data_IF_897984815237
#
_entry.id   IF_897984815237
#
_cell.length_a   1.000
_cell.length_b   1.000
_cell.length_c   1.000
_cell.angle_alpha   90.00
_cell.angle_beta   90.00
_cell.angle_gamma   90.00
#
_symmetry.space_group_name_H-M   'P 1'
#
loop_
_entity.id
_entity.type
_entity.pdbx_description
1 polymer ?
#
# COMPACT_ATOMS: atom_id res chain seq x y z
N UNK A 1 -13.56 -6.43 -14.36
CA UNK A 1 -13.62 -6.33 -12.92
C UNK A 1 -12.52 -7.59 -12.24
N UNK A 2 -11.75 -7.56 -11.18
CA UNK A 2 -11.20 -8.71 -10.77
C UNK A 2 -11.90 -10.10 -10.55
N UNK A 3 -11.26 -11.06 -11.03
CA UNK A 3 -11.65 -12.40 -11.18
C UNK A 3 -11.31 -13.17 -10.04
N UNK A 4 -12.53 -13.43 -9.01
CA UNK A 4 -12.14 -13.85 -8.03
C UNK A 4 -11.07 -15.17 -7.86
N UNK A 5 -10.22 -15.38 -6.38
CA UNK A 5 -9.85 -16.64 -6.62
C UNK A 5 -10.52 -17.62 -5.77
N UNK A 6 -10.30 -19.01 -5.54
CA UNK A 6 -10.59 -19.82 -4.95
C UNK A 6 -10.57 -20.81 -4.38
N UNK A 7 -10.85 -20.91 -3.06
CA UNK A 7 -10.35 -21.61 -1.58
C UNK A 7 -9.82 -23.47 -2.14
N UNK A 8 -10.51 -23.72 -2.71
CA UNK A 8 -10.47 -25.26 -3.23
C UNK A 8 -8.77 -24.85 -4.18
N UNK A 9 -8.96 -24.31 -5.01
CA UNK A 9 -7.70 -24.41 -6.03
C UNK A 9 -6.69 -24.19 -5.22
N UNK A 10 -6.77 -22.69 -4.19
CA UNK A 10 -5.66 -22.24 -3.50
C UNK A 10 -4.89 -23.52 -2.03
N UNK A 11 -6.06 -24.16 -1.68
CA UNK A 11 -5.46 -25.06 -0.68
C UNK A 11 -4.93 -26.59 -1.41
N UNK A 12 -5.24 -27.02 -3.16
CA UNK A 12 -4.94 -28.24 -3.67
C UNK A 12 -3.72 -27.30 -4.10
N UNK A 13 -3.17 -26.33 -4.58
CA UNK A 13 -2.17 -26.06 -4.93
C UNK A 13 -1.00 -25.35 -3.63
N UNK A 14 -1.70 -25.58 -2.54
CA UNK A 14 -0.30 -24.93 -1.26
C UNK A 14 -0.30 -26.55 -0.62
N UNK A 15 -0.83 -27.51 -0.99
CA UNK A 15 -0.52 -29.30 -0.80
C UNK A 15 0.27 -29.67 -1.84
N UNK A 16 -0.12 -29.54 -3.19
CA UNK A 16 0.25 -30.11 -4.10
C UNK A 16 1.53 -29.49 -4.71
N UNK A 17 2.46 -28.90 -4.61
CA UNK A 17 3.76 -27.92 -4.97
C UNK A 17 3.37 -26.53 -4.72
N UNK A 18 4.23 -25.96 -3.42
CA UNK A 18 3.79 -24.91 -2.81
C UNK A 18 4.77 -23.97 -3.27
N UNK A 19 5.90 -24.18 -4.00
CA UNK A 19 7.25 -23.41 -4.66
C UNK A 19 6.72 -23.32 -6.09
N UNK A 20 6.33 -24.23 -6.88
CA UNK A 20 4.96 -23.77 -8.36
C UNK A 20 4.36 -22.39 -7.94
N UNK A 21 3.20 -22.95 -7.01
CA UNK A 21 2.30 -22.50 -6.74
C UNK A 21 3.11 -20.63 -6.80
N UNK A 22 4.03 -20.37 -5.35
CA UNK A 22 4.19 -19.33 -5.36
C UNK A 22 5.15 -18.79 -6.28
N UNK A 23 6.01 -19.13 -7.12
CA UNK A 23 6.57 -19.20 -8.66
C UNK A 23 5.98 -18.40 -9.42
N UNK A 24 4.44 -19.56 -9.75
CA UNK A 24 3.69 -18.67 -10.71
C UNK A 24 2.66 -16.96 -10.07
N UNK A 25 2.18 -17.26 -9.11
CA UNK A 25 2.22 -15.91 -8.23
C UNK A 25 2.66 -14.63 -8.15
N UNK A 26 4.36 -15.09 -8.29
CA UNK A 26 5.22 -13.93 -8.21
C UNK A 26 5.34 -13.47 -9.60
N UNK A 27 5.92 -14.35 -10.80
CA UNK A 27 5.42 -14.33 -12.01
C UNK A 27 4.74 -13.29 -12.77
N UNK A 28 3.25 -13.43 -12.07
CA UNK A 28 2.23 -12.70 -12.91
C UNK A 28 2.14 -11.67 -12.11
N UNK A 29 3.05 -11.23 -10.82
CA UNK A 29 2.50 -10.02 -10.31
C UNK A 29 3.85 -8.90 -11.09
N UNK A 30 5.03 -9.76 -10.95
CA UNK A 30 6.23 -8.96 -11.50
C UNK A 30 6.01 -9.02 -13.31
N UNK A 31 4.83 -9.63 -13.88
CA UNK A 31 4.53 -9.09 -15.11
C UNK A 31 3.62 -8.09 -15.45
N UNK A 32 2.62 -8.23 -14.37
CA UNK A 32 2.08 -6.90 -14.44
C UNK A 32 2.55 -5.36 -13.77
N UNK A 33 3.50 -5.79 -13.12
CA UNK A 33 4.57 -4.39 -12.73
C UNK A 33 5.33 -4.13 -13.79
N UNK A 34 5.97 -5.10 -14.77
CA UNK A 34 6.15 -4.79 -15.97
C UNK A 34 5.67 -4.10 -17.05
N UNK A 35 4.34 -4.35 -17.33
CA UNK A 35 3.35 -3.67 -18.14
C UNK A 35 2.96 -2.59 -17.25
N UNK A 36 2.93 -2.12 -16.33
CA UNK A 36 3.14 -0.95 -15.63
C UNK A 36 3.94 0.13 -15.92
N UNK A 37 5.01 -0.32 -15.31
CA UNK A 37 6.02 0.33 -15.60
C UNK A 37 6.19 0.35 -17.47
N UNK A 38 5.87 -0.04 -18.58
CA UNK A 38 5.80 0.18 -19.53
C UNK A 38 4.97 1.39 -19.94
N UNK A 39 3.70 1.61 -19.54
CA UNK A 39 2.97 2.24 -19.89
C UNK A 39 3.18 3.34 -19.05
N UNK A 40 3.75 3.42 -17.82
CA UNK A 40 4.18 4.60 -17.66
C UNK A 40 5.65 5.29 -18.37
N UNK A 41 5.99 4.83 -18.95
CA UNK A 41 7.18 5.32 -19.59
C UNK A 41 6.17 5.77 -20.41
N UNK A 42 5.51 5.12 -21.33
CA UNK A 42 4.87 6.13 -22.41
C UNK A 42 4.27 6.88 -22.49
N UNK A 43 3.24 6.86 -21.37
CA UNK A 43 2.83 7.96 -20.91
C UNK A 43 3.06 9.44 -20.39
N UNK A 44 4.47 9.01 -19.73
CA UNK A 44 5.37 10.16 -19.01
C UNK A 44 5.64 10.95 -20.02
N UNK A 45 5.99 10.51 -21.60
CA UNK A 45 6.81 10.88 -22.29
C UNK A 45 5.70 11.68 -23.23
N UNK A 46 4.43 10.76 -23.75
CA UNK A 46 2.94 11.64 -24.28
C UNK A 46 2.85 13.04 -24.05
N UNK A 47 2.62 13.12 -22.50
CA UNK A 47 1.85 14.22 -21.16
C UNK A 47 3.08 15.35 -21.30
N UNK A 48 4.03 15.05 -21.49
CA UNK A 48 5.32 15.64 -21.16
C UNK A 48 5.28 15.76 -19.39
N UNK A 49 5.24 15.14 -18.92
CA UNK A 49 5.08 15.58 -17.55
C UNK A 49 5.84 14.24 -16.55
N UNK A 50 6.59 14.55 -15.75
CA UNK A 50 7.45 13.46 -15.44
C UNK A 50 6.86 12.93 -13.80
N UNK A 51 5.83 13.46 -13.61
CA UNK A 51 5.00 13.03 -12.16
C UNK A 51 3.70 11.97 -12.02
N UNK A 52 4.14 10.62 -11.00
CA UNK A 52 3.03 10.04 -11.43
C UNK A 52 2.91 10.07 -9.84
N UNK A 53 1.62 9.84 -9.53
CA UNK A 53 0.75 9.87 -8.58
C UNK A 53 0.47 8.12 -8.35
N UNK A 54 0.51 7.71 -6.90
CA UNK A 54 0.15 6.58 -7.04
C UNK A 54 -0.40 6.28 -5.41
N UNK A 55 -1.97 6.13 -5.64
CA UNK A 55 -2.01 5.98 -4.37
C UNK A 55 -3.02 4.40 -4.00
N UNK A 56 -3.33 4.51 -2.55
CA UNK A 56 -4.26 3.16 -2.70
C UNK A 56 -4.08 2.96 -1.07
N UNK A 57 -4.99 1.91 -0.83
CA UNK A 57 -5.44 1.91 0.82
C UNK A 57 -4.26 1.31 1.90
N UNK A 58 -4.38 2.03 3.12
CA UNK A 58 -3.46 1.00 3.76
C UNK A 58 -3.40 -0.56 3.64
N UNK A 59 -2.46 -1.06 3.44
CA UNK A 59 -2.15 -2.75 3.67
C UNK A 59 -1.86 -2.84 2.08
N UNK A 60 -2.10 -2.28 1.08
CA UNK A 60 -2.01 -2.48 -0.53
C UNK A 60 -0.96 -2.27 -1.24
N UNK A 61 -0.38 -2.51 -0.13
CA UNK A 61 1.49 -2.73 -1.04
C UNK A 61 2.03 -1.55 -2.44
N UNK A 62 1.51 -0.65 -1.33
CA UNK A 62 2.05 0.83 -2.23
C UNK A 62 3.53 1.21 -2.58
N UNK A 63 4.43 0.97 -1.45
CA UNK A 63 5.49 1.18 -1.60
C UNK A 63 6.50 0.36 -2.17
N UNK A 64 6.09 -0.71 -2.12
CA UNK A 64 6.91 -1.90 -2.90
C UNK A 64 6.72 -2.30 -4.22
N UNK A 65 5.52 -1.77 -4.26
CA UNK A 65 5.05 -1.76 -6.32
C UNK A 65 5.63 -0.49 -6.54
N UNK A 66 5.67 0.39 -5.94
CA UNK A 66 6.09 1.58 -6.38
C UNK A 66 7.89 1.45 -6.90
N UNK A 67 8.43 0.69 -5.41
CA UNK A 67 10.10 0.21 -5.97
C UNK A 67 10.30 -0.48 -7.37
N UNK A 68 9.20 -1.55 -7.28
CA UNK A 68 9.34 -2.61 -8.57
C UNK A 68 9.02 -1.77 -9.96
N UNK A 69 8.22 -0.99 -9.47
CA UNK A 69 7.70 -0.24 -10.95
C UNK A 69 9.23 0.67 -11.31
N UNK A 70 9.64 1.36 -10.22
CA UNK A 70 10.87 2.14 -10.64
C UNK A 70 12.03 1.38 -11.44
N UNK A 71 11.97 -0.46 -10.43
CA UNK A 71 12.98 -1.24 -11.10
C UNK A 71 12.98 -1.48 -12.40
N UNK A 72 11.54 -2.12 -12.67
CA UNK A 72 11.46 -2.23 -14.29
C UNK A 72 11.37 -1.20 -15.15
N UNK A 73 11.24 0.01 -14.93
CA UNK A 73 11.64 1.40 -15.61
C UNK A 73 12.80 1.39 -15.87
N UNK A 74 13.67 2.07 -15.04
CA UNK A 74 15.40 1.29 -14.91
C UNK A 74 15.72 0.34 -16.09
N UNK A 75 14.95 -0.88 -15.74
CA UNK A 75 15.22 -2.18 -16.85
C UNK A 75 15.18 -1.56 -18.24
N UNK A 76 14.41 -0.97 -18.82
CA UNK A 76 13.91 -0.14 -20.19
C UNK A 76 14.30 1.52 -20.09
N UNK A 77 15.53 1.68 -19.27
CA UNK A 77 16.40 2.65 -19.53
C UNK A 77 15.75 4.07 -19.01
N UNK A 78 15.10 3.92 -18.21
CA UNK A 78 13.83 5.17 -17.34
C UNK A 78 14.58 4.97 -15.66
N UNK A 79 15.05 6.21 -15.82
CA UNK A 79 15.55 6.23 -14.02
C UNK A 79 13.72 6.75 -13.36
N UNK A 80 13.70 6.43 -12.09
CA UNK A 80 13.05 6.85 -11.29
C UNK A 80 13.15 6.75 -10.11
N UNK A 81 11.99 7.98 -9.23
CA UNK A 81 12.49 7.73 -8.19
C UNK A 81 10.79 7.87 -7.14
N UNK A 82 11.15 7.64 -5.98
CA UNK A 82 9.99 7.55 -5.63
C UNK A 82 10.08 8.21 -4.13
N UNK A 83 9.07 8.78 -4.04
CA UNK A 83 8.51 10.04 -2.57
C UNK A 83 7.23 9.53 -2.11
N UNK A 84 7.50 9.06 -0.52
CA UNK A 84 6.10 8.91 0.11
C UNK A 84 5.85 10.04 0.76
N UNK A 85 4.48 10.50 0.41
CA UNK A 85 3.57 11.41 0.92
C UNK A 85 3.14 11.84 2.13
N UNK A 86 3.47 10.16 2.97
CA UNK A 86 3.87 10.51 4.23
C UNK A 86 5.17 11.52 4.75
N UNK A 87 5.71 11.14 4.17
CA UNK A 87 7.21 12.97 4.65
C UNK A 87 6.52 13.46 4.65
N UNK A 88 5.74 14.48 4.03
CA UNK A 88 4.90 15.63 3.96
C UNK A 88 3.70 15.93 5.27
N UNK A 89 3.54 15.03 6.14
CA UNK A 89 2.89 15.21 7.18
C UNK A 89 3.07 16.39 8.02
N UNK A 90 2.05 17.53 8.24
CA UNK A 90 2.38 18.64 9.03
C UNK A 90 2.32 18.10 10.89
N UNK A 91 3.47 18.62 11.62
CA UNK A 91 3.72 18.77 12.54
C UNK A 91 1.75 18.97 13.37
N UNK A 92 1.49 18.16 14.11
CA UNK A 92 0.28 18.56 14.56
C UNK A 92 0.08 19.53 15.46
N UNK A 93 -1.29 19.82 15.14
CA UNK A 93 -1.40 21.58 16.02
C UNK A 93 -2.76 21.20 16.85
N UNK A 94 -3.05 22.02 18.15
CA UNK A 94 -4.07 21.86 18.47
C UNK A 94 -5.69 22.45 17.54
N UNK A 95 -5.52 23.30 17.63
CA UNK A 95 -6.28 24.88 16.92
C UNK A 95 -6.54 24.04 15.36
N UNK A 96 -5.87 23.46 14.23
CA UNK A 96 -5.86 23.21 12.99
C UNK A 96 -6.07 22.09 12.57
N UNK A 97 -5.09 20.96 13.29
CA UNK A 97 -5.58 19.72 12.56
C UNK A 97 -6.63 18.97 12.95
N UNK A 98 -7.00 17.60 11.98
CA UNK A 98 -8.01 17.66 12.35
C UNK A 98 -8.32 16.23 13.18
N UNK A 99 -9.37 16.03 13.69
CA UNK A 99 -9.53 14.97 15.12
C UNK A 99 -10.44 13.74 14.43
N UNK A 100 -10.19 12.69 14.85
CA UNK A 100 -11.28 11.94 15.34
C UNK A 100 -12.69 11.90 15.95
N UNK A 101 -13.28 11.16 15.88
CA UNK A 101 -14.58 11.14 16.90
C UNK A 101 -14.18 11.26 18.84
N UNK A 102 -12.96 10.43 18.65
CA UNK A 102 -12.57 10.40 20.06
C UNK A 102 -11.60 11.27 20.30
N UNK A 103 -11.51 12.39 19.55
CA UNK A 103 -10.65 13.61 19.74
C UNK A 103 -8.92 13.23 19.66
N UNK A 104 -8.43 12.66 19.04
CA UNK A 104 -7.27 12.12 18.66
C UNK A 104 -7.05 12.68 17.00
N UNK A 105 -6.01 12.97 17.33
CA UNK A 105 -5.37 13.25 15.31
C UNK A 105 -6.19 12.45 14.66
N UNK A 106 -6.47 12.88 13.42
CA UNK A 106 -7.14 12.07 12.22
C UNK A 106 -6.16 11.92 10.99
N UNK A 107 -5.16 11.15 11.14
CA UNK A 107 -4.03 10.57 10.16
C UNK A 107 -4.32 10.10 8.91
N UNK A 108 -5.51 9.58 9.03
CA UNK A 108 -5.97 9.42 7.53
C UNK A 108 -6.74 10.46 6.82
N UNK A 109 -7.19 11.68 7.86
CA UNK A 109 -7.25 12.78 6.94
C UNK A 109 -6.58 13.50 5.81
N UNK A 110 -6.89 13.72 4.63
CA UNK A 110 -5.66 14.71 3.73
C UNK A 110 -5.24 15.84 4.40
N UNK A 111 -6.09 16.63 5.04
CA UNK A 111 -5.54 17.96 5.58
C UNK A 111 -4.62 17.68 6.60
N UNK A 112 -3.93 16.42 7.06
CA UNK A 112 -2.83 16.32 7.98
C UNK A 112 -1.24 16.30 7.25
N UNK A 113 -1.41 16.86 5.56
CA UNK A 113 -0.67 17.23 4.80
C UNK A 113 0.12 18.35 4.77
N UNK A 114 0.98 18.99 4.93
CA UNK A 114 1.57 20.12 4.41
C UNK A 114 1.12 20.62 3.06
N UNK A 115 0.15 20.68 2.24
CA UNK A 115 -0.47 20.60 0.93
C UNK A 115 0.45 22.01 -0.18
N UNK A 116 0.34 22.69 1.08
CA UNK A 116 0.82 23.67 0.40
C UNK A 116 2.67 24.01 0.04
N UNK A 117 3.47 22.88 0.83
CA UNK A 117 4.84 22.41 0.81
C UNK A 117 4.76 21.45 -0.67
N UNK A 118 3.54 20.19 -0.19
CA UNK A 118 3.66 19.07 -1.51
C UNK A 118 3.56 19.90 -2.85
N UNK A 119 2.44 21.15 -2.94
CA UNK A 119 1.93 21.53 -4.31
C UNK A 119 3.18 22.13 -4.64
N UNK A 120 3.62 23.06 -3.61
CA UNK A 120 4.69 23.87 -4.68
C UNK A 120 6.26 23.06 -4.55
N UNK A 121 6.55 21.67 -4.39
CA UNK A 121 7.44 21.00 -4.78
C UNK A 121 7.34 20.00 -5.86
N UNK A 122 5.87 19.54 -6.42
CA UNK A 122 5.21 19.45 -7.50
C UNK A 122 5.86 20.48 -8.88
N UNK A 123 4.97 22.14 -8.58
CA UNK A 123 5.46 22.88 -9.41
C UNK A 123 6.97 23.16 -9.62
N UNK A 124 7.74 22.85 -8.65
CA UNK A 124 9.38 23.13 -9.05
C UNK A 124 9.90 22.26 -9.44
N UNK A 125 9.40 20.63 -9.58
CA UNK A 125 9.93 19.77 -9.96
C UNK A 125 9.64 19.44 -11.81
N UNK A 126 8.32 20.14 -12.19
CA UNK A 126 8.07 20.26 -13.37
C UNK A 126 8.41 21.59 -13.68
N UNK A 127 9.25 22.66 -13.29
CA UNK A 127 9.70 23.39 -13.90
C UNK A 127 11.69 22.79 -13.97
N UNK A 128 11.62 21.73 -13.76
CA UNK A 128 13.04 21.15 -13.32
C UNK A 128 14.37 21.87 -12.69
N UNK A 129 13.25 22.36 -11.29
CA UNK A 129 14.12 22.83 -9.94
C UNK A 129 14.19 22.07 -9.25
N UNK A 130 15.28 22.19 -8.12
CA UNK A 130 15.62 21.77 -7.13
C UNK A 130 14.66 22.02 -6.43
N UNK A 131 14.25 20.34 -4.98
CA UNK A 131 13.36 20.87 -3.85
C UNK A 131 14.21 19.61 -3.23
N UNK A 132 13.95 20.32 -1.62
CA UNK A 132 14.30 19.41 -0.32
C UNK A 132 12.66 18.92 -0.03
N UNK A 133 13.09 17.46 -0.03
CA UNK A 133 11.66 17.26 0.66
C UNK A 133 12.24 16.76 1.42
N UNK A 134 10.68 17.08 2.72
CA UNK A 134 10.82 16.83 4.13
C UNK A 134 10.76 15.11 5.11
N UNK A 135 10.76 15.16 6.10
CA UNK A 135 11.25 13.87 6.68
C UNK A 135 9.70 14.54 8.16
N UNK A 136 9.06 13.17 7.78
CA UNK A 136 8.12 13.32 8.87
C UNK A 136 8.19 11.93 9.92
N UNK A 137 8.93 12.33 11.50
CA UNK A 137 9.05 10.98 12.53
C UNK A 137 7.59 10.73 12.78
N UNK A 138 7.06 9.72 12.49
CA UNK A 138 5.91 8.65 13.43
C UNK A 138 6.02 8.89 14.94
N UNK A 139 7.30 8.31 15.25
CA UNK A 139 7.93 8.07 16.84
C UNK A 139 7.67 9.28 17.53
N UNK A 140 8.00 10.65 17.05
CA UNK A 140 7.72 11.74 17.75
C UNK A 140 6.61 13.00 17.66
N UNK A 141 5.71 12.50 16.31
CA UNK A 141 4.96 13.12 14.94
C UNK A 141 5.39 14.45 15.01
N UNK A 142 6.29 14.60 14.36
CA UNK A 142 6.98 15.67 14.17
C UNK A 142 7.76 16.05 13.00
N UNK A 143 8.06 16.77 12.25
CA UNK A 143 8.94 16.95 11.38
C UNK A 143 9.97 17.37 11.44
N UNK A 144 11.31 16.14 10.99
CA UNK A 144 12.66 16.66 11.10
C UNK A 144 13.17 17.20 10.00
N UNK A 145 13.51 18.07 9.86
CA UNK A 145 14.56 18.79 8.90
C UNK A 145 15.97 18.00 8.72
N UNK A 146 16.62 17.69 9.86
CA UNK A 146 17.96 17.26 9.82
C UNK A 146 17.82 15.82 9.04
N UNK A 147 16.69 15.19 8.41
CA UNK A 147 16.93 13.93 7.91
C UNK A 147 15.60 14.16 6.67
N UNK A 148 15.83 15.44 5.94
CA UNK A 148 15.20 15.75 5.02
C UNK A 148 16.82 16.13 3.62
N UNK A 149 16.07 15.90 3.10
CA UNK A 149 16.46 14.96 1.54
C UNK A 149 16.63 15.90 0.36
N UNK A 150 17.55 16.21 -0.40
CA UNK A 150 17.30 16.96 -1.82
C UNK A 150 17.02 16.48 -2.89
N UNK A 151 16.60 16.54 -3.52
CA UNK A 151 15.82 16.02 -5.14
C UNK A 151 15.82 16.55 -6.22
N UNK A 152 16.92 16.17 -7.16
CA UNK A 152 16.43 16.94 -8.68
C UNK A 152 16.33 16.10 -9.56
N UNK A 153 15.81 16.64 -10.59
CA UNK A 153 15.11 15.53 -11.66
C UNK A 153 15.73 15.45 -12.86
N UNK A 154 16.73 14.64 -13.31
CA UNK A 154 17.24 15.00 -14.78
C UNK A 154 15.96 14.72 -15.76
N UNK A 155 16.51 15.40 -17.02
CA UNK A 155 15.25 15.62 -18.09
C UNK A 155 14.73 14.54 -18.61
N UNK A 156 15.04 13.53 -18.30
CA UNK A 156 13.96 11.93 -18.36
C UNK A 156 13.81 10.99 -17.33
N UNK A 157 13.83 11.61 -15.99
CA UNK A 157 13.84 11.07 -14.72
C UNK A 157 12.11 11.29 -13.98
N UNK A 158 11.68 10.32 -13.60
CA UNK A 158 10.40 10.19 -13.06
C UNK A 158 10.30 10.05 -11.86
N UNK A 159 9.37 10.90 -11.38
CA UNK A 159 9.00 10.59 -9.76
C UNK A 159 7.75 10.04 -9.14
N UNK A 160 7.83 8.91 -8.73
CA UNK A 160 6.50 8.23 -8.00
C UNK A 160 6.36 9.08 -6.87
N UNK A 161 5.09 9.93 -6.52
CA UNK A 161 4.54 10.06 -5.34
C UNK A 161 3.94 8.92 -5.14
N UNK A 162 4.10 8.43 -3.69
CA UNK A 162 3.10 7.39 -3.54
C UNK A 162 2.45 7.66 -1.97
N UNK A 163 1.02 7.64 -1.87
CA UNK A 163 0.46 7.62 -0.74
C UNK A 163 -1.13 7.59 -0.60
N UNK A 164 -1.76 7.39 0.78
CA UNK A 164 -2.87 7.55 0.31
C UNK A 164 -4.02 8.26 -0.59
N UNK A 165 -3.72 9.44 0.40
CA UNK A 165 -3.99 10.83 -0.30
C UNK A 165 -3.66 11.54 -2.06
N UNK A 166 -3.17 10.56 -2.70
CA UNK A 166 -2.25 10.86 -4.01
C UNK A 166 -2.98 10.80 -5.01
N UNK A 167 -4.34 10.55 -5.10
CA UNK A 167 -5.24 10.54 -6.02
C UNK A 167 -6.51 11.82 -5.46
N UNK A 168 -6.57 11.97 -4.03
CA UNK A 168 -7.31 13.21 -3.55
C UNK A 168 -7.40 14.51 -4.42
N UNK A 169 -8.74 14.85 -4.04
CA UNK A 169 -8.61 16.46 -5.31
C UNK A 169 -7.44 17.50 -4.74
N UNK A 170 -7.28 17.47 -3.35
CA UNK A 170 -6.13 18.77 -2.98
C UNK A 170 -4.82 18.19 -3.37
N UNK A 171 -4.73 17.19 -4.13
CA UNK A 171 -3.50 17.03 -4.76
C UNK A 171 -3.50 16.96 -6.04
N UNK A 172 -4.06 15.46 -6.67
CA UNK A 172 -4.52 15.43 -8.29
C UNK A 172 -4.95 16.33 -8.94
N UNK A 173 -5.61 17.57 -8.66
CA UNK A 173 -6.36 18.15 -9.14
C UNK A 173 -5.37 19.79 -9.46
N UNK A 174 -4.20 19.94 -8.82
CA UNK A 174 -3.20 20.19 -8.90
C UNK A 174 -2.27 19.89 -9.95
N UNK A 175 -2.17 18.67 -10.26
CA UNK A 175 -1.51 18.22 -11.53
C UNK A 175 -2.31 17.31 -12.34
N UNK A 176 -2.83 17.75 -13.21
CA UNK A 176 -4.26 17.32 -13.92
C UNK A 176 -3.25 16.36 -14.75
N UNK A 177 -2.14 16.42 -15.61
CA UNK A 177 -1.71 15.47 -16.58
C UNK A 177 -0.44 14.81 -15.66
N UNK A 178 -0.43 14.61 -14.79
CA UNK A 178 0.82 13.34 -13.78
C UNK A 178 0.05 12.19 -14.15
N UNK A 179 0.76 11.05 -14.56
CA UNK A 179 -0.15 10.19 -14.77
C UNK A 179 -0.51 9.08 -13.16
N UNK A 180 -1.38 8.67 -13.37
CA UNK A 180 -2.59 8.25 -12.08
C UNK A 180 -2.54 6.73 -12.07
N UNK A 181 -1.55 6.31 -10.63
CA UNK A 181 -2.09 4.64 -10.51
C UNK A 181 -2.90 4.56 -9.00
N UNK A 182 -4.00 3.24 -9.25
CA UNK A 182 -3.99 3.31 -7.95
C UNK A 182 -4.34 1.47 -8.30
N UNK A 183 -3.68 2.01 -6.41
CA UNK A 183 -3.00 -0.28 -6.50
C UNK A 183 -4.13 -0.43 -4.95
N UNK A 184 -4.82 -1.75 -5.21
CA UNK A 184 -5.22 -2.31 -4.09
C UNK A 184 -5.29 -3.60 -4.71
N UNK A 185 -5.40 -4.63 -3.29
CA UNK A 185 -5.89 -6.40 -3.23
C UNK A 185 -7.33 -5.92 -3.86
N UNK A 186 -7.72 -6.21 -4.85
CA UNK A 186 -8.78 -6.53 -5.30
C UNK A 186 -9.54 -7.73 -5.50
N UNK A 187 -9.12 -8.85 -5.38
CA UNK A 187 -9.86 -10.36 -5.41
C UNK A 187 -9.73 -10.99 -4.14
N UNK A 188 -11.37 -11.31 -4.42
CA UNK A 188 -12.02 -11.59 -3.19
C UNK A 188 -12.02 -13.24 -3.17
N UNK A 189 -12.02 -14.16 -2.17
CA UNK A 189 -11.82 -15.84 -2.67
C UNK A 189 -13.08 -16.18 -2.04
N UNK A 190 -13.32 -17.35 -3.11
CA UNK A 190 -14.68 -17.83 -2.66
C UNK A 190 -14.47 -19.50 -2.93
N UNK A 191 -15.51 -19.65 -1.95
CA UNK A 191 -16.06 -21.05 -1.78
C UNK A 191 -17.60 -21.96 -2.85
N UNK A 192 -17.28 -22.42 -3.76
CA UNK A 192 -18.89 -22.90 -4.42
C UNK A 192 -19.09 -21.41 -4.62
N UNK A 193 -19.17 -20.56 -5.34
CA UNK A 193 -19.20 -19.48 -5.87
C UNK A 193 -19.74 -18.74 -4.69
N UNK A 194 -19.89 -18.92 -3.19
CA UNK A 194 -20.29 -18.03 -2.13
C UNK A 194 -18.93 -17.33 -2.04
N UNK A 195 -19.20 -16.25 -0.89
CA UNK A 195 -17.78 -15.24 -0.66
C UNK A 195 -17.39 -16.00 0.44
N UNK A 196 -16.05 -16.47 0.79
CA UNK A 196 -15.26 -17.16 2.06
C UNK A 196 -14.53 -15.97 3.17
N UNK A 197 -13.72 -15.39 1.74
CA UNK A 197 -12.47 -14.39 2.47
C UNK A 197 -12.72 -13.32 1.70
N UNK A 198 -12.77 -12.36 2.12
CA UNK A 198 -13.45 -10.97 2.03
C UNK A 198 -11.64 -10.24 1.36
N UNK A 199 -11.47 -9.79 0.15
CA UNK A 199 -10.65 -8.45 -0.09
C UNK A 199 -10.04 -7.47 1.32
N UNK A 200 -11.02 -7.07 1.97
CA UNK A 200 -10.88 -6.72 3.02
C UNK A 200 -9.54 -7.13 4.26
N UNK A 201 -10.42 -8.36 4.23
CA UNK A 201 -9.61 -8.97 5.15
C UNK A 201 -7.58 -10.00 4.91
N UNK A 202 -7.61 -9.59 3.56
CA UNK A 202 -6.47 -9.36 3.31
C UNK A 202 -5.12 -8.56 3.68
N UNK A 203 -6.19 -7.52 3.36
CA UNK A 203 -5.77 -6.45 3.71
C UNK A 203 -5.61 -5.85 5.42
N UNK A 204 -6.34 -6.37 5.92
CA UNK A 204 -6.44 -6.36 7.64
C UNK A 204 -5.38 -7.10 7.99
N UNK A 205 -5.08 -8.42 7.12
CA UNK A 205 -4.22 -9.28 7.54
C UNK A 205 -2.86 -9.02 7.42
N UNK A 206 -2.79 -8.70 6.15
CA UNK A 206 -1.18 -7.41 5.51
C UNK A 206 -0.92 -6.40 6.78
N UNK A 207 -2.12 -5.73 7.18
CA UNK A 207 -1.69 -4.62 8.24
C UNK A 207 -1.51 -4.69 9.92
N UNK A 208 -2.17 -6.00 10.24
CA UNK A 208 -2.08 -6.97 11.08
C UNK A 208 -0.34 -7.19 11.47
N UNK A 209 -0.09 -8.02 10.94
CA UNK A 209 1.33 -8.65 10.61
C UNK A 209 2.41 -8.01 10.52
N UNK A 210 2.12 -6.59 9.35
CA UNK A 210 3.36 -5.93 9.54
C UNK A 210 3.00 -4.91 10.74
N UNK A 211 2.12 -4.58 11.13
CA UNK A 211 2.38 -3.44 12.37
C UNK A 211 2.62 -4.23 13.92
N UNK A 212 2.25 -5.45 14.17
CA UNK A 212 2.75 -6.33 15.31
C UNK A 212 4.29 -6.47 15.27
N UNK A 213 5.07 -7.11 13.72
CA UNK A 213 6.14 -7.46 13.32
C UNK A 213 7.25 -6.47 13.20
N UNK A 214 6.76 -5.29 12.76
CA UNK A 214 7.92 -4.15 12.18
C UNK A 214 7.23 -3.12 12.49
N UNK A 215 6.53 -2.74 13.40
CA UNK A 215 6.10 -1.21 13.46
C UNK A 215 6.02 -1.20 14.85
N UNK A 216 5.86 -2.34 15.71
CA UNK A 216 5.78 -1.96 17.44
C UNK A 216 4.00 -1.89 17.69
N UNK A 217 3.22 -2.15 16.84
CA UNK A 217 2.15 -1.86 17.41
C UNK A 217 1.15 -3.13 17.31
N UNK A 218 0.80 -3.47 18.81
CA UNK A 218 -0.10 -4.63 18.58
C UNK A 218 -1.32 -4.90 18.12
N UNK A 219 -1.89 -6.15 17.79
CA UNK A 219 -2.53 -6.64 16.50
C UNK A 219 -4.19 -5.82 17.26
N UNK A 220 -4.14 -6.13 18.69
CA UNK A 220 -5.37 -5.57 19.35
C UNK A 220 -5.44 -3.79 19.02
N UNK A 221 -4.29 -3.23 19.21
CA UNK A 221 -4.43 -1.54 18.64
C UNK A 221 -4.87 -1.60 17.22
N UNK A 222 -4.19 -2.31 16.29
CA UNK A 222 -4.39 -2.13 15.19
C UNK A 222 -5.69 -2.40 14.41
N UNK A 223 -6.02 -3.71 15.42
CA UNK A 223 -7.82 -3.65 14.89
C UNK A 223 -8.85 -2.82 15.54
N UNK A 224 -8.32 -2.19 16.73
CA UNK A 224 -8.90 -1.09 17.06
C UNK A 224 -8.97 0.14 15.88
N UNK A 225 -7.71 0.55 15.52
CA UNK A 225 -7.50 2.04 14.54
C UNK A 225 -7.94 0.89 13.07
N UNK A 226 -8.35 0.01 13.06
CA UNK A 226 -9.17 -0.35 12.00
C UNK A 226 -10.20 -0.56 10.83
N UNK A 227 -11.31 0.38 11.73
CA UNK A 227 -12.41 1.02 12.03
C UNK A 227 -12.48 2.64 11.28
N UNK A 228 -11.56 3.14 11.85
CA UNK A 228 -11.15 4.44 11.46
C UNK A 228 -10.41 4.54 10.35
N UNK A 229 -9.66 3.55 9.77
CA UNK A 229 -8.76 3.23 8.44
C UNK A 229 -9.79 3.22 7.40
N UNK A 230 -10.83 1.94 7.99
CA UNK A 230 -11.79 1.84 7.11
C UNK A 230 -12.82 3.19 6.67
N UNK A 231 -13.05 3.76 7.38
CA UNK A 231 -13.70 4.99 7.60
C UNK A 231 -13.41 6.09 6.65
N UNK A 232 -12.03 6.24 7.04
CA UNK A 232 -10.71 7.13 5.97
C UNK A 232 -10.80 6.76 4.42
N UNK A 233 -10.38 5.46 4.19
CA UNK A 233 -10.74 4.96 2.93
C UNK A 233 -11.76 5.62 2.60
N UNK A 234 -13.09 5.38 2.90
CA UNK A 234 -14.40 5.62 2.37
C UNK A 234 -14.68 6.98 2.05
N UNK A 235 -13.73 7.51 2.63
CA UNK A 235 -14.31 9.65 2.67
C UNK A 235 -13.12 9.85 2.15
N UNK A 236 -11.78 9.83 1.69
CA UNK A 236 -10.38 10.25 1.54
C UNK A 236 -9.97 9.75 0.57
N UNK A 237 -9.99 7.87 0.25
CA UNK A 237 -9.25 7.04 -1.17
C UNK A 237 -9.97 6.83 -1.82
N UNK A 238 -11.18 6.20 -1.27
CA UNK A 238 -11.85 5.17 -2.84
C UNK A 238 -12.55 6.07 -3.27
N UNK A 239 -13.22 7.28 -2.98
CA UNK A 239 -14.04 7.68 -3.80
C UNK A 239 -13.10 8.13 -5.37
N UNK A 240 -11.68 8.55 -4.74
CA UNK A 240 -11.12 9.38 -6.09
C UNK A 240 -10.35 8.11 -7.13
N UNK A 241 -10.51 6.97 -6.97
CA UNK A 241 -9.86 5.73 -7.81
C UNK A 241 -10.32 6.08 -9.21
N UNK A 242 -11.21 6.22 -9.69
CA UNK A 242 -11.54 6.81 -10.84
C UNK A 242 -10.91 8.08 -11.79
N UNK A 243 -10.09 8.20 -10.82
CA UNK A 243 -9.15 9.32 -11.73
C UNK A 243 -8.06 8.56 -11.99
N UNK A 244 -7.72 7.50 -11.46
CA UNK A 244 -6.32 6.31 -11.86
C UNK A 244 -6.67 6.38 -13.65
N UNK A 245 -5.48 6.10 -13.79
CA UNK A 245 -4.95 5.69 -15.47
C UNK A 245 -5.07 4.42 -15.83
N UNK A 246 -4.40 3.68 -14.28
CA UNK A 246 -4.48 2.12 -13.97
C UNK A 246 -4.85 1.60 -12.26
N UNK A 247 -5.64 0.61 -12.45
CA UNK A 247 -6.27 0.49 -11.58
C UNK A 247 -5.50 -1.11 -11.45
N UNK A 248 -4.14 -1.36 -10.88
CA UNK A 248 -3.47 -2.17 -10.43
C UNK A 248 -4.10 -3.06 -9.01
N UNK A 249 -4.27 -4.64 -9.57
CA UNK A 249 -4.51 -5.28 -8.63
C UNK A 249 -3.26 -6.21 -8.16
N UNK A 250 -3.02 -5.91 -6.55
CA UNK A 250 -1.90 -6.14 -5.71
C UNK A 250 -1.97 -7.63 -5.06
N UNK A 251 -3.82 -7.82 -5.47
CA UNK A 251 -3.59 -9.33 -4.88
C UNK A 251 -2.77 -10.69 -5.31
N UNK A 252 -2.59 -11.78 -4.50
CA UNK A 252 -1.57 -12.79 -4.87
C UNK A 252 -2.71 -13.77 -4.57
N UNK A 253 -2.83 -15.39 -4.74
CA UNK A 253 -3.62 -16.74 -4.60
C UNK A 253 -2.78 -16.84 -3.02
N UNK A 254 -1.79 -17.05 -3.39
CA UNK A 254 -1.04 -17.64 -2.41
C UNK A 254 -0.41 -16.82 -0.97
N UNK A 255 -0.92 -15.58 -0.82
CA UNK A 255 -0.70 -14.71 0.15
C UNK A 255 -1.19 -15.13 1.59
N UNK A 256 -2.96 -15.52 1.53
CA UNK A 256 -3.29 -15.85 2.56
C UNK A 256 -2.94 -17.27 3.37
N UNK A 257 -2.58 -18.33 2.67
CA UNK A 257 -1.66 -19.20 2.81
C UNK A 257 -0.53 -19.02 3.63
N UNK A 258 0.08 -17.90 2.73
CA UNK A 258 1.77 -17.45 3.80
C UNK A 258 1.10 -16.80 4.93
N UNK A 259 0.62 -16.02 4.70
CA UNK A 259 0.16 -15.00 5.93
C UNK A 259 -0.71 -15.64 7.33
N UNK A 260 -0.70 -16.52 7.08
CA UNK A 260 -1.80 -17.45 8.32
C UNK A 260 -1.07 -17.73 9.55
N UNK A 261 0.06 -18.10 9.22
CA UNK A 261 0.94 -18.56 10.99
C UNK A 261 1.13 -17.18 11.13
N UNK A 262 1.65 -16.24 10.71
CA UNK A 262 1.82 -15.09 11.38
C UNK A 262 0.72 -14.30 11.91
N UNK A 263 -0.40 -14.31 10.85
CA UNK A 263 -1.14 -13.58 11.66
C UNK A 263 -1.87 -14.67 13.01
N UNK A 264 -2.33 -15.49 12.71
CA UNK A 264 -2.77 -16.59 14.20
C UNK A 264 -1.36 -16.19 15.39
N UNK A 265 -0.18 -15.90 14.68
CA UNK A 265 0.29 -15.97 16.38
C UNK A 265 0.19 -14.13 16.78
N UNK A 266 0.02 -13.50 15.91
CA UNK A 266 -0.27 -12.10 15.82
C UNK A 266 -1.43 -11.81 17.24
N UNK A 267 -2.29 -12.46 16.17
CA UNK A 267 -3.99 -12.81 17.06
C UNK A 267 -3.82 -13.38 18.36
N UNK A 268 -2.99 -14.23 18.98
CA UNK A 268 -2.91 -15.05 20.10
C UNK A 268 -2.75 -13.97 21.35
N UNK A 269 -2.37 -12.81 21.14
CA UNK A 269 -2.45 -12.18 22.38
C UNK A 269 -3.79 -10.83 22.54
N UNK A 270 -4.45 -11.17 21.57
CA UNK A 270 -5.96 -10.28 21.52
C UNK A 270 -7.11 -10.71 22.62
N UNK A 271 -7.18 -9.96 23.50
CA UNK A 271 -8.19 -10.40 24.81
C UNK A 271 -9.54 -10.82 24.54
N UNK A 272 -9.68 -11.90 24.95
CA UNK A 272 -11.10 -12.49 24.83
C UNK A 272 -12.03 -11.44 25.25
N UNK A 273 -13.54 -10.97 24.53
CA UNK A 273 -14.84 -10.16 24.84
C UNK A 273 -14.01 -8.47 24.54
N UNK A 274 -13.19 -8.28 23.83
CA UNK A 274 -12.84 -6.45 23.49
C UNK A 274 -14.22 -6.55 21.93
N UNK A 275 -14.97 -5.10 21.98
CA UNK A 275 -15.48 -5.30 20.88
C UNK A 275 -15.09 -5.03 19.77
N UNK A 276 -13.38 -5.54 19.46
CA UNK A 276 -12.86 -5.75 18.56
C UNK A 276 -12.74 -6.75 17.89
N UNK A 277 -13.02 -7.99 18.76
CA UNK A 277 -13.30 -9.65 18.27
C UNK A 277 -14.22 -10.14 17.56
N UNK A 278 -15.85 -9.34 16.83
CA UNK A 278 -16.64 -9.19 15.77
C UNK A 278 -15.69 -9.13 14.33
N UNK A 279 -14.95 -8.54 14.43
CA UNK A 279 -14.18 -8.65 13.02
C UNK A 279 -13.61 -10.43 13.14
N UNK A 280 -12.85 -9.98 14.21
CA UNK A 280 -11.72 -11.77 14.65
C UNK A 280 -12.41 -12.81 14.17
N UNK A 281 -13.85 -12.61 14.89
CA UNK A 281 -14.84 -13.93 14.72
C UNK A 281 -15.42 -14.56 13.91
N UNK A 282 -15.21 -13.51 12.82
CA UNK A 282 -15.22 -13.92 11.40
C UNK A 282 -14.76 -14.38 10.10
N UNK A 283 -13.56 -14.09 10.66
CA UNK A 283 -12.07 -13.83 10.14
C UNK A 283 -11.44 -15.06 10.71
N UNK A 284 -11.34 -15.11 11.45
CA UNK A 284 -10.50 -16.59 12.06
C UNK A 284 -10.97 -18.10 11.41
N UNK A 285 -12.59 -18.25 11.84
CA UNK A 285 -12.87 -19.57 10.97
C UNK A 285 -12.10 -19.30 9.69
N UNK A 286 -12.64 -18.53 8.76
CA UNK A 286 -12.16 -18.54 7.24
C UNK A 286 -10.50 -18.77 7.13
N UNK A 287 -9.87 -18.29 7.75
CA UNK A 287 -8.94 -18.16 7.80
C UNK A 287 -8.23 -19.45 7.99
N UNK A 288 -8.65 -20.07 9.06
CA UNK A 288 -8.45 -21.66 9.31
C UNK A 288 -8.97 -22.61 8.38
N UNK A 289 -9.63 -22.58 7.30
CA UNK A 289 -9.78 -22.94 6.02
C UNK A 289 -8.74 -23.71 4.53
N UNK A 290 -7.74 -22.74 5.59
CA UNK A 290 -6.75 -22.30 4.24
C UNK A 290 -5.60 -23.55 4.54
N UNK A 291 -5.46 -24.18 3.51
CA UNK A 291 -4.07 -24.84 3.84
C UNK A 291 -2.52 -23.98 3.91
N UNK A 292 -1.05 -24.17 5.08
CA UNK A 292 -0.61 -23.51 4.93
C UNK A 292 0.54 -23.47 3.54
N UNK A 293 1.15 -22.30 3.41
CA UNK A 293 2.46 -21.99 2.51
C UNK A 293 3.39 -21.47 3.30
N UNK A 294 4.66 -22.60 3.48
CA UNK A 294 5.95 -21.73 3.89
C UNK A 294 6.63 -20.42 3.57
N UNK A 295 6.49 -19.65 4.35
CA UNK A 295 7.14 -18.19 4.01
C UNK A 295 8.93 -18.04 3.52
N UNK A 296 9.39 -19.64 3.46
CA UNK A 296 11.06 -20.13 3.03
C UNK A 296 10.54 -19.55 1.36
N UNK A 297 9.36 -19.95 0.61
CA UNK A 297 8.89 -19.57 -0.98
C UNK A 297 8.78 -18.56 -1.51
N UNK A 298 8.58 -17.60 -0.55
CA UNK A 298 8.36 -16.08 -0.86
C UNK A 298 9.51 -15.71 -1.21
N UNK A 299 9.82 -15.24 -2.46
CA UNK A 299 11.41 -14.69 -2.56
C UNK A 299 11.34 -13.21 -1.89
N UNK A 300 12.77 -12.77 -1.77
CA UNK A 300 13.09 -11.39 -1.14
C UNK A 300 12.42 -10.42 -1.91
N UNK A 301 12.17 -9.80 -3.12
CA UNK A 301 11.64 -8.81 -3.76
C UNK A 301 10.23 -9.35 -3.28
N UNK A 302 9.67 -10.21 -3.06
CA UNK A 302 8.03 -10.23 -3.14
C UNK A 302 7.60 -9.36 -2.43
N UNK A 303 6.59 -8.50 -2.92
CA UNK A 303 5.32 -7.64 -2.22
C UNK A 303 5.14 -8.03 -1.08
N UNK A 304 5.13 -9.55 -0.69
CA UNK A 304 4.41 -9.92 0.81
C UNK A 304 5.18 -9.80 1.48
N UNK A 305 7.06 -9.57 1.37
CA UNK A 305 8.13 -9.29 2.40
C UNK A 305 7.72 -7.62 2.72
N UNK A 306 7.03 -7.07 2.57
CA UNK A 306 6.71 -5.76 3.14
C UNK A 306 5.49 -6.04 4.15
N UNK A 307 5.39 -7.32 4.29
CA UNK A 307 4.58 -7.28 5.85
C UNK A 307 4.78 -8.69 6.65
N UNK A 308 5.49 -9.52 5.82
CA UNK A 308 6.13 -10.95 6.50
C UNK A 308 7.92 -10.85 7.36
N UNK A 309 8.38 -9.54 6.67
CA UNK A 309 9.74 -8.85 6.52
C UNK A 309 10.46 -9.69 6.04
N UNK A 310 12.17 -9.81 6.10
CA UNK A 310 12.96 -10.42 4.79
C UNK A 310 12.96 -10.36 3.63
N UNK A 311 12.50 -8.60 3.05
CA UNK A 311 12.56 -8.41 2.00
C UNK A 311 13.86 -7.61 1.87
N UNK A 312 14.17 -7.17 0.49
CA UNK A 312 15.12 -6.94 -0.39
C UNK A 312 15.01 -4.61 -0.41
N UNK A 313 13.66 -4.35 -0.13
CA UNK A 313 12.88 -3.22 0.46
C UNK A 313 12.89 -2.57 1.44
N UNK A 314 13.30 -1.10 1.32
CA UNK A 314 13.37 -0.71 2.96
C UNK A 314 12.01 -0.32 2.82
N UNK A 315 11.06 0.33 4.45
CA UNK A 315 9.92 0.20 4.80
C UNK A 315 9.74 1.54 6.01
#
# INVERSE_FOLDING_TARGET
MPYPYYIDIINKRSVGDPASFAGECEAIFNRKVAETAATVAEQVVARDDHVVLLSGPSGSGKTTTAQKICEALKRIGVLAHTISLDRYFATPDLDTSPLTEEGEYDLESPYCLDLDLLNGHFHALERGEDVIVPHFNFATQARDDSMAMPLTLGRNEIVIFEGIHALNDLVADEHPNAFKLYISARSDIKHYGRLCFKRTWTRLLRRVVRDEFFRGTGAEETLKLWANVRQGEKSFISPFKYKADILFDSSMEYEVPVMKQFALRAFQDVPDGSERQKELRALLPALLEFEDVDAAFVPPDSILREFIGGGVYEH
#
